data_IF_034522235194
#
_entry.id   IF_034522235194
#
_cell.length_a   1.000
_cell.length_b   1.000
_cell.length_c   1.000
_cell.angle_alpha   90.00
_cell.angle_beta   90.00
_cell.angle_gamma   90.00
#
_symmetry.space_group_name_H-M   'P 1'
#
loop_
_entity.id
_entity.type
_entity.pdbx_description
1 polymer ?
#
# COMPACT_ATOMS: atom_id res chain seq x y z
N UNK A 1 -30.09 2.91 -8.23
CA UNK A 1 -29.76 2.31 -6.86
C UNK A 1 -29.54 2.71 -5.67
N UNK A 2 -30.39 2.89 -4.67
CA UNK A 2 -30.96 3.71 -3.39
C UNK A 2 -29.74 3.57 -2.80
N UNK A 3 -28.92 4.52 -2.41
CA UNK A 3 -27.35 4.98 -1.56
C UNK A 3 -28.20 3.93 0.11
N UNK A 4 -27.40 2.67 0.08
CA UNK A 4 -27.81 2.28 1.91
C UNK A 4 -27.18 2.92 2.74
N UNK A 5 -27.42 3.43 3.43
CA UNK A 5 -26.88 4.03 4.48
C UNK A 5 -26.81 3.08 5.46
N UNK A 6 -25.66 3.60 5.69
CA UNK A 6 -24.83 2.82 6.60
C UNK A 6 -24.36 3.76 8.23
N UNK A 7 -24.75 3.68 9.00
CA UNK A 7 -24.87 4.34 10.57
C UNK A 7 -23.33 3.54 10.65
N UNK A 8 -22.31 4.27 11.06
CA UNK A 8 -20.93 4.01 11.58
C UNK A 8 -20.35 4.15 13.37
N UNK A 9 -20.07 4.08 14.07
CA UNK A 9 -19.87 4.79 15.28
C UNK A 9 -18.73 5.81 14.81
N UNK A 10 -18.98 6.83 15.74
CA UNK A 10 -18.22 7.94 15.55
C UNK A 10 -16.66 8.01 15.53
N UNK A 11 -16.32 6.78 16.41
CA UNK A 11 -14.81 6.75 15.97
C UNK A 11 -14.52 6.54 14.93
N UNK A 12 -15.37 5.31 14.53
CA UNK A 12 -14.68 4.71 12.84
C UNK A 12 -14.82 6.01 11.85
N UNK A 13 -16.37 6.64 12.08
CA UNK A 13 -15.73 7.95 10.70
C UNK A 13 -14.75 8.84 11.26
N UNK A 14 -14.64 9.25 12.38
CA UNK A 14 -13.56 10.08 12.70
C UNK A 14 -12.14 9.24 12.52
N UNK A 15 -11.78 7.60 12.11
CA UNK A 15 -10.66 7.08 11.83
C UNK A 15 -11.01 7.48 10.45
N UNK A 16 -11.59 6.89 9.67
CA UNK A 16 -12.15 7.16 8.09
C UNK A 16 -12.17 8.74 7.52
N UNK A 17 -12.34 9.57 7.61
CA UNK A 17 -12.23 11.17 7.99
C UNK A 17 -10.39 11.09 7.87
N UNK A 18 -9.93 10.75 8.56
CA UNK A 18 -8.21 10.96 9.12
C UNK A 18 -7.41 10.35 7.90
N UNK A 19 -8.32 8.93 7.45
CA UNK A 19 -7.37 8.07 6.54
C UNK A 19 -7.56 8.89 5.20
N UNK A 20 -9.08 9.52 4.77
CA UNK A 20 -9.59 9.81 3.55
C UNK A 20 -8.37 11.06 3.49
N UNK A 21 -8.18 11.99 4.45
CA UNK A 21 -7.62 12.98 4.52
C UNK A 21 -6.03 12.76 4.05
N UNK A 22 -5.70 11.89 4.77
CA UNK A 22 -4.24 11.46 4.45
C UNK A 22 -3.79 10.97 3.08
N UNK A 23 -4.33 10.54 2.43
CA UNK A 23 -4.82 9.59 1.40
C UNK A 23 -5.17 10.98 0.20
N UNK A 24 -5.37 11.51 0.67
CA UNK A 24 -6.28 12.89 -0.04
C UNK A 24 -7.42 12.09 -0.73
N UNK A 25 -8.27 11.49 -0.37
CA UNK A 25 -9.67 10.84 -0.72
C UNK A 25 -10.84 11.66 -0.04
N UNK A 26 -12.22 10.90 -0.75
CA UNK A 26 -12.87 11.34 -0.11
C UNK A 26 -13.10 10.00 1.08
N UNK A 27 -14.18 10.52 2.31
CA UNK A 27 -14.36 9.39 3.35
C UNK A 27 -15.30 8.54 2.43
N UNK A 28 -16.13 8.42 2.03
CA UNK A 28 -16.99 7.50 0.96
C UNK A 28 -15.90 7.18 0.27
N UNK A 29 -15.19 7.04 -0.65
CA UNK A 29 -13.87 6.59 -1.07
C UNK A 29 -12.91 5.48 -0.20
N UNK A 30 -12.43 6.08 1.18
CA UNK A 30 -12.13 5.59 2.04
C UNK A 30 -12.83 4.49 2.68
N UNK A 31 -14.14 4.67 2.81
CA UNK A 31 -15.17 3.43 3.50
C UNK A 31 -14.86 2.74 2.83
N UNK A 32 -14.83 2.58 1.32
CA UNK A 32 -14.96 1.37 0.35
C UNK A 32 -13.75 0.44 0.84
N UNK A 33 -12.23 1.28 1.00
CA UNK A 33 -10.96 0.27 1.08
C UNK A 33 -11.49 -0.30 2.53
N UNK A 34 -11.55 0.38 3.14
CA UNK A 34 -11.93 -0.26 4.93
C UNK A 34 -13.13 -1.06 4.92
N UNK A 35 -13.68 -1.21 4.16
CA UNK A 35 -14.99 -2.24 4.18
C UNK A 35 -14.07 -3.48 3.24
N UNK A 36 -13.44 -3.46 2.33
CA UNK A 36 -12.41 -4.89 1.79
C UNK A 36 -11.50 -4.90 2.40
N UNK A 37 -10.65 -4.11 3.13
CA UNK A 37 -9.27 -4.91 3.60
C UNK A 37 -9.06 -4.51 5.11
N UNK A 38 -9.99 -3.74 5.93
CA UNK A 38 -9.94 -3.61 7.36
C UNK A 38 -9.40 -2.43 7.20
N UNK A 39 -9.11 -1.94 8.35
CA UNK A 39 -8.34 -0.21 8.52
C UNK A 39 -6.68 -0.35 8.91
N UNK A 40 -6.81 -1.24 9.45
CA UNK A 40 -5.19 -2.07 9.81
C UNK A 40 -4.17 -1.80 8.34
N UNK A 41 -4.75 -2.87 7.48
CA UNK A 41 -4.36 -2.51 6.12
C UNK A 41 -3.84 -1.42 5.36
N UNK A 42 -5.16 -0.86 5.25
CA UNK A 42 -5.62 0.52 5.24
C UNK A 42 -4.55 1.79 5.28
N UNK A 43 -4.39 1.95 7.12
CA UNK A 43 -3.84 2.46 7.50
C UNK A 43 -2.24 2.16 7.01
N UNK A 44 -1.24 1.15 7.24
CA UNK A 44 0.01 0.38 6.36
C UNK A 44 -0.55 1.09 4.91
N UNK A 45 -0.80 0.72 4.30
CA UNK A 45 -1.16 0.75 2.62
C UNK A 45 -0.38 2.64 2.43
N UNK A 46 -1.36 3.31 3.31
CA UNK A 46 -1.35 4.90 3.12
C UNK A 46 -0.17 5.49 3.45
N UNK A 47 0.98 4.61 5.06
CA UNK A 47 1.89 5.14 5.45
C UNK A 47 3.03 4.63 4.14
N UNK A 48 2.94 3.10 3.81
CA UNK A 48 4.04 2.52 2.70
C UNK A 48 3.99 3.85 1.78
N UNK A 49 2.64 3.91 1.05
CA UNK A 49 2.42 5.01 -0.17
C UNK A 49 3.21 6.33 0.28
N UNK A 50 2.97 7.14 1.38
CA UNK A 50 3.36 8.26 1.90
C UNK A 50 4.94 8.08 1.57
N UNK A 51 5.79 7.12 1.97
CA UNK A 51 7.32 7.00 2.38
C UNK A 51 7.39 6.96 0.39
N UNK A 52 7.10 5.80 0.01
CA UNK A 52 7.27 5.74 -1.47
C UNK A 52 7.26 6.87 -2.30
N UNK A 53 6.04 7.99 -2.26
CA UNK A 53 6.10 9.03 -2.35
C UNK A 53 7.58 10.17 -2.03
N UNK A 54 7.54 10.22 -1.03
CA UNK A 54 8.78 10.73 -0.53
C UNK A 54 10.27 10.69 -0.81
N UNK A 55 10.38 8.86 -0.75
CA UNK A 55 11.58 8.36 -1.88
C UNK A 55 11.27 8.77 -3.09
N UNK A 56 10.64 8.68 -4.23
CA UNK A 56 10.07 9.41 -5.37
C UNK A 56 11.06 10.41 -5.44
N UNK A 57 10.49 11.30 -4.75
CA UNK A 57 10.42 12.97 -4.92
C UNK A 57 12.12 13.20 -4.23
N UNK A 58 12.66 12.74 -3.89
CA UNK A 58 14.11 12.78 -3.30
C UNK A 58 14.99 12.01 -4.08
N UNK A 59 14.59 11.32 -5.42
CA UNK A 59 15.01 10.95 -6.74
C UNK A 59 15.64 9.38 -6.04
N UNK A 60 15.44 8.67 -5.39
CA UNK A 60 15.67 7.59 -4.88
C UNK A 60 14.87 6.56 -5.82
N UNK A 61 15.00 6.74 -7.44
CA UNK A 61 14.63 5.59 -7.64
C UNK A 61 15.51 4.84 -8.74
N UNK A 62 15.22 3.86 -9.23
CA UNK A 62 16.00 2.90 -10.22
C UNK A 62 15.31 2.92 -11.37
N UNK A 63 16.41 2.57 -12.16
CA UNK A 63 16.26 2.69 -13.66
C UNK A 63 15.47 1.24 -14.04
N UNK A 64 14.37 1.26 -14.68
CA UNK A 64 13.67 -0.38 -14.73
C UNK A 64 15.01 -1.51 -15.20
N UNK A 65 15.84 -1.20 -16.21
CA UNK A 65 16.67 -1.96 -16.63
C UNK A 65 17.37 -2.10 -15.44
N UNK A 66 17.75 -1.77 -14.50
CA UNK A 66 18.97 -2.12 -13.46
C UNK A 66 18.13 -3.05 -12.15
N UNK A 67 16.55 -2.82 -12.07
CA UNK A 67 15.57 -3.75 -11.72
C UNK A 67 15.74 -5.12 -12.09
N UNK A 68 15.18 -5.06 -13.50
CA UNK A 68 15.16 -6.31 -13.93
C UNK A 68 16.67 -7.48 -13.96
N UNK A 69 17.61 -6.47 -13.98
CA UNK A 69 19.13 -6.84 -14.14
C UNK A 69 19.12 -7.86 -12.59
N UNK A 70 19.04 -7.00 -11.33
CA UNK A 70 19.21 -7.23 -10.20
C UNK A 70 18.19 -8.23 -9.50
N UNK A 71 16.96 -8.24 -9.94
CA UNK A 71 16.10 -9.55 -9.86
C UNK A 71 16.21 -10.59 -10.49
N UNK A 72 16.48 -10.85 -11.31
CA UNK A 72 17.31 -11.70 -12.30
C UNK A 72 18.64 -12.55 -11.54
N UNK A 73 19.56 -12.17 -10.95
CA UNK A 73 20.47 -11.86 -10.48
C UNK A 73 20.05 -12.84 -8.96
N UNK A 74 18.97 -12.01 -8.19
CA UNK A 74 18.87 -12.75 -7.00
C UNK A 74 18.03 -14.31 -7.52
N UNK A 75 17.33 -14.03 -8.40
CA UNK A 75 16.38 -15.35 -8.61
C UNK A 75 17.69 -16.46 -9.23
N UNK A 76 18.89 -16.34 -9.58
CA UNK A 76 20.07 -17.39 -9.89
C UNK A 76 20.89 -17.62 -8.88
N UNK A 77 21.17 -16.83 -7.89
CA UNK A 77 21.45 -16.83 -6.29
C UNK A 77 20.73 -17.71 -5.73
N UNK A 78 19.21 -17.89 -5.84
CA UNK A 78 18.40 -18.40 -4.86
C UNK A 78 18.60 -19.90 -5.33
N UNK A 79 18.50 -19.93 -6.46
CA UNK A 79 18.62 -21.50 -7.42
C UNK A 79 19.76 -21.95 -7.22
N UNK A 80 20.85 -21.35 -7.18
CA UNK A 80 22.59 -22.05 -6.75
C UNK A 80 22.64 -22.20 -5.22
N UNK A 81 21.94 -21.34 -4.27
CA UNK A 81 22.42 -22.15 -2.71
C UNK A 81 21.43 -23.07 -2.58
N UNK A 82 20.07 -23.40 -3.09
CA UNK A 82 18.93 -24.53 -3.16
C UNK A 82 19.17 -25.54 -3.65
N UNK A 83 20.31 -25.94 -4.95
CA UNK A 83 21.24 -27.22 -5.09
C UNK A 83 22.19 -26.90 -4.60
N UNK A 84 22.83 -26.45 -3.91
CA UNK A 84 24.05 -26.68 -2.77
C UNK A 84 23.66 -27.10 -1.49
N UNK A 85 22.13 -27.29 -1.13
CA UNK A 85 21.46 -27.61 0.05
C UNK A 85 20.90 -29.03 -0.35
N UNK A 86 20.65 -29.20 -1.32
CA UNK A 86 20.21 -30.95 -1.72
C UNK A 86 21.30 -31.83 -1.88
#
# INVERSE_FOLDING_TARGET
MTPTEIQLPKIAQTRISRLAHAAGRSPAAMLRFVLRDGFEAVELSIKENALADAQFAAGATVAHADVMRDALSAVHQAKHVAQAAA
#
